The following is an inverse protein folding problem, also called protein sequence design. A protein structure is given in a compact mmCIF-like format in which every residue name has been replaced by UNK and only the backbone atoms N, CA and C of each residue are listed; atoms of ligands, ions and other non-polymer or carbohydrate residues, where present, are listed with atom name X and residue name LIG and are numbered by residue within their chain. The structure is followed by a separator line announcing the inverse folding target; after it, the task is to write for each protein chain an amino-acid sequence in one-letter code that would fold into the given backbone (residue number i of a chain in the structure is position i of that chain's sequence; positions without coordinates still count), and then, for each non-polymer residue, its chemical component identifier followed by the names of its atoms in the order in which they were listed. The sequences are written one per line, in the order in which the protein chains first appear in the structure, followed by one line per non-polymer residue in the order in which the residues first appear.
data_IF_775702356964
#
_entry.id   IF_775702356964
#
_cell.length_a   1.000
_cell.length_b   1.000
_cell.length_c   1.000
_cell.angle_alpha   90.00
_cell.angle_beta   90.00
_cell.angle_gamma   90.00
#
_symmetry.space_group_name_H-M   'P 1'
#
loop_
_entity.id
_entity.type
_entity.pdbx_description
1 polymer ?
#
# COMPACT_ATOMS: atom_id res chain seq x y z
N UNK A 1 -15.91 -12.01 5.13
CA UNK A 1 -15.92 -12.22 3.19
C UNK A 1 -15.03 -13.57 2.96
N UNK A 2 -13.53 -13.55 3.34
CA UNK A 2 -13.34 -14.62 3.43
C UNK A 2 -13.87 -16.30 3.44
N UNK A 3 -13.92 -16.61 4.95
CA UNK A 3 -14.56 -17.48 5.23
C UNK A 3 -15.71 -18.23 4.08
N UNK A 4 -16.58 -17.24 3.33
CA UNK A 4 -17.28 -17.62 2.48
C UNK A 4 -16.54 -18.08 1.06
N UNK A 5 -15.55 -17.03 0.54
CA UNK A 5 -14.48 -17.51 -0.43
C UNK A 5 -13.63 -18.64 -0.14
N UNK A 6 -13.55 -19.16 1.26
CA UNK A 6 -12.90 -20.82 0.89
C UNK A 6 -13.98 -21.51 0.94
N UNK A 7 -15.01 -21.36 0.85
CA UNK A 7 -16.38 -22.77 1.51
C UNK A 7 -16.92 -23.08 -0.26
N UNK A 8 -16.77 -21.41 -0.51
CA UNK A 8 -17.20 -22.04 -2.26
C UNK A 8 -16.00 -22.44 -2.88
N UNK A 9 -14.94 -22.06 -2.57
CA UNK A 9 -13.61 -22.61 -3.40
C UNK A 9 -13.75 -24.29 -3.15
N UNK A 10 -13.87 -24.71 -1.62
CA UNK A 10 -13.73 -26.10 -1.79
C UNK A 10 -15.12 -26.80 -2.64
N UNK A 11 -16.97 -25.93 -2.43
CA UNK A 11 -17.46 -26.83 -3.19
C UNK A 11 -17.02 -26.91 -4.60
N UNK A 12 -16.58 -25.86 -5.70
CA UNK A 12 -16.43 -26.10 -6.66
C UNK A 12 -14.93 -26.51 -7.19
N UNK A 13 -14.38 -26.97 -6.36
CA UNK A 13 -13.02 -27.30 -6.62
C UNK A 13 -11.81 -26.58 -7.18
N UNK A 14 -12.06 -25.26 -6.20
CA UNK A 14 -11.42 -24.14 -7.05
C UNK A 14 -10.29 -23.77 -6.36
N UNK A 15 -9.53 -22.40 -6.09
CA UNK A 15 -8.42 -22.00 -5.83
C UNK A 15 -9.55 -20.05 -5.28
N UNK A 16 -8.66 -19.89 -4.20
CA UNK A 16 -9.17 -18.66 -3.72
C UNK A 16 -8.08 -17.38 -4.29
N UNK A 17 -8.58 -16.66 -5.23
CA UNK A 17 -7.07 -15.61 -5.75
C UNK A 17 -7.12 -14.50 -4.66
N UNK A 18 -6.13 -14.47 -3.69
CA UNK A 18 -5.81 -13.09 -2.98
C UNK A 18 -5.49 -12.09 -3.85
N UNK A 19 -5.93 -10.80 -3.32
CA UNK A 19 -5.75 -9.59 -4.13
C UNK A 19 -4.91 -8.53 -3.17
N UNK A 20 -4.58 -8.99 -1.90
CA UNK A 20 -3.77 -7.78 -1.40
C UNK A 20 -2.35 -7.11 -1.75
N UNK A 21 -1.88 -6.03 -1.98
CA UNK A 21 -1.00 -5.49 -2.57
C UNK A 21 0.34 -5.03 -1.67
N UNK A 22 1.73 -4.86 -1.99
CA UNK A 22 2.42 -4.92 -1.98
C UNK A 22 2.72 -4.09 -0.50
N UNK A 23 1.61 -2.44 -0.61
CA UNK A 23 1.80 -1.78 0.20
C UNK A 23 0.68 -2.04 1.53
N UNK A 24 0.01 -2.58 1.21
CA UNK A 24 -1.06 -3.22 2.39
C UNK A 24 -0.59 -4.13 2.89
N UNK A 25 0.55 -4.89 2.35
CA UNK A 25 1.02 -5.70 3.08
C UNK A 25 2.21 -5.61 3.94
N UNK A 26 3.09 -3.83 3.46
CA UNK A 26 4.19 -2.94 4.12
C UNK A 26 3.45 -2.62 5.73
N UNK A 27 2.17 -1.94 5.29
CA UNK A 27 1.40 -1.34 6.33
C UNK A 27 0.71 -2.25 7.15
N UNK A 28 0.71 -3.46 7.06
CA UNK A 28 -0.13 -4.55 8.28
C UNK A 28 -2.10 -3.97 7.59
N UNK A 29 -2.15 -3.54 6.68
CA UNK A 29 -3.19 -2.98 6.22
C UNK A 29 -4.10 -4.06 5.95
N UNK A 30 -4.74 -5.09 6.41
CA UNK A 30 -5.18 -6.00 6.38
C UNK A 30 -5.71 -7.29 7.72
N UNK A 31 -7.39 -8.07 7.40
CA UNK A 31 -7.21 -8.44 8.25
C UNK A 31 -6.72 -9.87 8.47
N UNK A 32 -6.05 -10.43 9.43
CA UNK A 32 -4.92 -11.07 9.93
C UNK A 32 -6.27 -12.83 10.06
N UNK A 33 -5.39 -13.57 9.02
CA UNK A 33 -6.46 -15.08 9.54
C UNK A 33 -7.47 -15.16 9.02
N UNK A 34 -8.55 -15.14 9.15
CA UNK A 34 -9.86 -14.86 8.93
C UNK A 34 -10.02 -14.10 7.87
N UNK A 35 -9.06 -13.48 6.97
CA UNK A 35 -9.16 -12.10 6.24
C UNK A 35 -8.79 -12.17 4.86
N UNK A 36 -9.03 -10.92 4.54
CA UNK A 36 -8.96 -10.52 2.81
C UNK A 36 -7.13 -10.73 2.97
N UNK A 37 -6.14 -10.70 4.06
CA UNK A 37 -4.44 -11.29 3.94
C UNK A 37 -4.91 -12.94 3.54
N UNK A 38 -5.66 -13.48 3.72
CA UNK A 38 -5.64 -14.96 3.40
C UNK A 38 -6.10 -15.70 2.00
N UNK A 39 -5.28 -16.45 1.43
CA UNK A 39 -5.69 -16.78 0.01
C UNK A 39 -5.08 -17.96 -0.23
N UNK A 40 -5.27 -18.85 -1.39
CA UNK A 40 -4.37 -19.86 -2.01
C UNK A 40 -3.31 -19.48 -2.88
N UNK A 41 -3.85 -18.35 -3.20
CA UNK A 41 -2.55 -17.88 -4.51
C UNK A 41 -2.67 -16.08 -4.17
N UNK A 42 -2.14 -15.11 -3.90
CA UNK A 42 -1.64 -14.01 -4.09
C UNK A 42 -1.27 -13.11 -5.43
N UNK A 43 -1.61 -12.45 -6.55
CA UNK A 43 -1.28 -12.58 -7.54
C UNK A 43 -0.36 -11.30 -7.76
N UNK A 44 -1.01 -10.44 -6.37
CA UNK A 44 -0.99 -9.07 -6.18
C UNK A 44 0.31 -8.72 -4.91
N UNK A 45 1.07 -9.74 -4.50
CA UNK A 45 1.94 -9.85 -3.14
C UNK A 45 2.98 -8.43 -3.32
N UNK A 46 3.64 -8.48 -4.60
CA UNK A 46 4.99 -7.62 -4.47
C UNK A 46 4.60 -6.67 -5.57
N UNK A 47 3.15 -6.34 -6.24
CA UNK A 47 2.78 -5.26 -6.80
C UNK A 47 2.49 -4.23 -5.76
N UNK A 48 3.51 -2.89 -5.70
CA UNK A 48 2.88 -1.52 -5.43
C UNK A 48 1.97 -1.12 -5.51
N UNK A 49 0.79 -0.14 -4.57
CA UNK A 49 -0.35 0.24 -4.99
C UNK A 49 -0.19 1.36 -6.37
N UNK A 50 0.68 1.90 -6.07
CA UNK A 50 1.52 3.08 -7.30
C UNK A 50 0.92 2.15 -8.65
N UNK A 51 1.84 1.04 -8.75
CA UNK A 51 2.38 0.29 -9.67
C UNK A 51 0.85 -0.15 -10.09
N UNK A 52 0.03 -0.58 -9.44
CA UNK A 52 -1.65 -0.83 -9.78
C UNK A 52 -2.20 -0.26 -10.42
N UNK A 53 -2.10 1.08 -9.95
CA UNK A 53 -2.93 1.98 -10.97
C UNK A 53 -2.21 2.40 -12.30
N UNK A 54 -1.02 2.39 -12.47
CA UNK A 54 -0.16 2.57 -13.25
C UNK A 54 -0.78 1.36 -14.49
N UNK A 55 -0.38 0.22 -13.87
CA UNK A 55 -0.74 -1.18 -14.88
C UNK A 55 -2.41 -1.32 -15.29
N UNK A 56 -3.28 -0.51 -14.56
CA UNK A 56 -4.51 -0.57 -14.52
C UNK A 56 -4.78 0.77 -15.71
N UNK A 57 -3.95 1.91 -15.72
CA UNK A 57 -4.02 3.10 -17.29
C UNK A 57 -3.53 2.31 -18.46
N UNK A 58 -2.26 1.27 -17.97
CA UNK A 58 -1.55 0.69 -19.18
C UNK A 58 -2.37 0.04 -19.72
N UNK A 59 -3.23 -1.06 -19.34
CA UNK A 59 -4.26 -2.06 -19.63
C UNK A 59 -5.09 -1.08 -20.49
N UNK A 60 -5.78 -0.03 -20.07
CA UNK A 60 -6.92 1.09 -20.98
C UNK A 60 -6.12 1.39 -22.19
N UNK A 61 -4.93 2.10 -21.90
CA UNK A 61 -4.36 2.80 -22.96
C UNK A 61 -3.50 1.71 -23.94
N UNK A 62 -3.40 0.03 -24.05
CA UNK A 62 -2.98 0.00 -24.84
C UNK A 62 -4.10 -1.00 -25.51
N UNK A 63 -5.52 -1.05 -25.38
CA UNK A 63 -6.45 -1.61 -26.06
C UNK A 63 -6.64 -2.81 -26.22
N UNK A 64 -6.17 -3.43 -24.90
CA UNK A 64 -6.43 -4.80 -25.25
C UNK A 64 -7.50 -5.47 -24.87
N UNK A 65 -8.86 -4.98 -24.62
CA UNK A 65 -10.35 -5.59 -23.98
C UNK A 65 -10.98 -4.14 -24.39
N UNK A 66 -12.38 -4.50 -24.34
CA UNK A 66 -13.58 -3.98 -25.32
C UNK A 66 -13.45 -2.55 -24.55
N UNK A 67 -14.24 -1.66 -25.15
CA UNK A 67 -14.90 -0.29 -24.97
C UNK A 67 -15.28 -0.23 -23.25
N UNK A 68 -16.23 -1.47 -23.49
CA UNK A 68 -16.96 -1.90 -22.14
C UNK A 68 -16.26 -1.72 -20.93
N UNK A 69 -15.01 -2.79 -20.76
CA UNK A 69 -14.02 -2.98 -20.32
C UNK A 69 -13.24 -1.75 -19.63
N UNK A 70 -12.98 -1.29 -20.78
CA UNK A 70 -12.42 0.19 -20.30
C UNK A 70 -12.63 1.07 -19.73
N UNK A 71 -14.24 1.44 -19.92
CA UNK A 71 -14.89 2.41 -19.08
C UNK A 71 -14.81 1.86 -17.91
N UNK A 72 -15.45 0.68 -17.59
CA UNK A 72 -15.02 0.03 -16.10
C UNK A 72 -14.13 0.51 -15.29
N UNK A 73 -12.81 -0.18 -15.91
CA UNK A 73 -11.70 0.10 -15.45
C UNK A 73 -11.18 1.56 -14.91
N UNK A 74 -11.28 2.47 -16.14
CA UNK A 74 -11.40 3.93 -15.65
C UNK A 74 -12.13 4.42 -14.65
N UNK A 75 -13.61 4.19 -14.78
CA UNK A 75 -14.24 4.56 -13.39
C UNK A 75 -13.67 3.96 -12.09
N UNK A 76 -13.15 2.53 -12.16
CA UNK A 76 -11.94 2.18 -10.87
C UNK A 76 -11.17 3.70 -10.60
N UNK A 77 -10.65 3.66 -11.51
CA UNK A 77 -9.47 4.46 -11.29
C UNK A 77 -9.65 5.71 -10.84
N UNK A 78 -10.74 6.33 -11.01
CA UNK A 78 -12.09 7.62 -10.60
C UNK A 78 -12.48 7.36 -9.36
N UNK A 79 -12.50 6.01 -8.85
CA UNK A 79 -13.38 6.42 -7.49
C UNK A 79 -12.75 6.08 -6.35
N UNK A 80 -12.18 6.96 -5.59
CA UNK A 80 -12.10 7.43 -4.09
C UNK A 80 -11.68 5.49 -3.25
N UNK A 81 -10.67 5.39 -3.14
CA UNK A 81 -10.07 4.03 -2.03
C UNK A 81 -10.96 4.47 -1.06
N UNK A 82 -12.34 3.86 -0.47
CA UNK A 82 -12.90 3.74 0.70
C UNK A 82 -12.95 2.12 1.64
N UNK A 83 -12.47 2.00 2.54
CA UNK A 83 -12.92 0.96 3.06
C UNK A 83 -14.02 0.55 3.85
N UNK A 84 -14.41 -0.38 2.32
CA UNK A 84 -15.70 -0.57 2.14
C UNK A 84 -16.93 -1.54 3.58
N UNK A 85 -16.69 -0.96 4.48
CA UNK A 85 -17.63 -1.61 5.06
C UNK A 85 -18.66 -1.05 5.55
N UNK A 86 -19.24 0.15 5.04
CA UNK A 86 -20.60 0.82 4.97
C UNK A 86 -21.13 1.15 4.21
N UNK A 87 -22.63 1.21 4.03
CA UNK A 87 -23.20 1.47 2.74
C UNK A 87 -23.30 3.10 2.47
N UNK A 88 -22.84 3.76 1.51
CA UNK A 88 -23.57 5.41 1.09
C UNK A 88 -24.61 5.89 1.86
N UNK A 89 -25.55 4.96 1.86
CA UNK A 89 -27.04 5.69 2.69
C UNK A 89 -26.89 5.85 4.26
N UNK A 90 -25.97 5.37 4.83
CA UNK A 90 -25.15 5.13 6.06
C UNK A 90 -24.38 6.88 6.24
N UNK A 91 -25.01 8.00 6.02
CA UNK A 91 -24.29 9.22 6.33
C UNK A 91 -24.30 9.32 8.19
N UNK A 92 -24.33 8.46 8.62
CA UNK A 92 -23.95 8.23 10.11
C UNK A 92 -22.45 7.45 10.56
N UNK A 93 -21.83 8.58 10.76
CA UNK A 93 -20.90 8.05 12.52
C UNK A 93 -20.65 6.36 12.74
N UNK A 94 -19.39 6.27 12.83
CA UNK A 94 -18.97 5.29 13.57
C UNK A 94 -19.50 5.55 15.01
N UNK A 95 -19.72 4.38 15.68
CA UNK A 95 -20.27 3.94 17.41
C UNK A 95 -19.35 5.17 17.81
N UNK A 96 -18.84 6.55 17.36
CA UNK A 96 -17.92 7.65 17.94
C UNK A 96 -17.77 8.76 17.13
N UNK A 97 -19.05 8.67 16.26
CA UNK A 97 -18.92 9.98 15.79
C UNK A 97 -18.44 10.52 14.29
N UNK A 98 -17.66 9.61 13.79
CA UNK A 98 -16.98 9.96 12.70
C UNK A 98 -16.99 9.44 11.30
N UNK A 99 -16.53 10.11 10.34
CA UNK A 99 -16.58 10.02 9.11
C UNK A 99 -16.10 9.15 9.01
N UNK A 100 -16.56 7.90 7.52
CA UNK A 100 -15.89 6.98 7.12
C UNK A 100 -14.51 7.63 6.42
N UNK A 101 -13.23 7.60 7.14
CA UNK A 101 -12.12 8.31 6.27
C UNK A 101 -11.49 7.48 5.47
N UNK A 102 -11.27 7.88 4.01
CA UNK A 102 -10.11 7.16 2.54
C UNK A 102 -9.55 6.23 3.52
N UNK A 103 -9.05 4.69 3.14
CA UNK A 103 -7.82 4.60 3.40
C UNK A 103 -6.57 4.97 3.59
N UNK A 104 -5.86 6.28 2.58
CA UNK A 104 -5.13 7.07 2.55
C UNK A 104 -4.88 7.98 3.97
N UNK A 105 -6.01 8.34 4.35
CA UNK A 105 -6.35 9.50 5.78
C UNK A 105 -5.96 8.32 7.31
N UNK A 106 -6.13 7.06 6.80
CA UNK A 106 -5.18 6.65 7.76
C UNK A 106 -3.50 5.60 8.04
N UNK A 107 -3.46 5.23 6.27
CA UNK A 107 -1.77 4.85 6.33
C UNK A 107 -0.94 6.20 5.48
N UNK A 108 -1.70 6.87 5.33
CA UNK A 108 -0.67 8.26 4.41
C UNK A 108 -1.04 7.66 2.61
N UNK A 109 -0.55 8.78 2.14
CA UNK A 109 -0.38 8.84 0.83
C UNK A 109 -0.09 7.71 0.13
N UNK A 110 -0.13 6.51 -0.62
CA UNK A 110 0.35 5.35 -1.34
C UNK A 110 1.72 6.00 -2.03
N UNK A 111 1.67 6.62 -2.56
CA UNK A 111 2.99 7.24 -3.73
C UNK A 111 4.07 7.38 -2.23
N UNK A 112 4.10 7.98 -0.76
CA UNK A 112 4.96 8.71 -0.02
C UNK A 112 5.58 7.23 0.57
N UNK A 113 4.24 6.14 0.89
CA UNK A 113 4.49 4.75 1.34
C UNK A 113 5.12 4.02 0.72
N UNK A 114 5.05 3.81 -0.28
CA UNK A 114 5.70 3.22 -1.83
C UNK A 114 6.97 3.55 -1.81
N UNK A 115 7.17 4.41 -1.52
CA UNK A 115 8.94 5.41 -1.65
C UNK A 115 9.32 4.71 -0.51
N UNK A 116 9.08 5.02 0.38
CA UNK A 116 9.64 4.67 1.78
C UNK A 116 10.01 2.99 1.78
N UNK A 117 8.64 1.76 1.34
CA UNK A 117 8.94 0.57 1.14
C UNK A 117 10.53 0.23 0.24
N UNK A 118 10.53 1.02 -0.56
CA UNK A 118 11.53 1.00 -1.77
C UNK A 118 12.70 0.98 -1.25
N UNK A 119 13.12 2.43 -0.44
CA UNK A 119 14.40 2.42 0.04
C UNK A 119 15.09 2.31 1.29
N UNK A 120 13.82 1.45 2.23
CA UNK A 120 14.05 0.57 3.01
C UNK A 120 14.35 -0.78 2.71
N UNK A 121 13.51 -1.31 1.98
CA UNK A 121 13.82 -2.74 2.01
C UNK A 121 15.01 -3.15 0.54
N UNK A 122 14.77 -1.98 -0.47
CA UNK A 122 15.47 -2.30 -1.38
C UNK A 122 17.12 -2.25 -0.70
N UNK A 123 17.09 -1.10 -0.28
CA UNK A 123 18.61 -0.42 0.28
C UNK A 123 18.64 -0.56 1.82
N UNK A 124 18.14 -0.77 2.66
CA UNK A 124 18.18 -0.16 4.26
C UNK A 124 18.57 1.12 4.14
N UNK A 125 17.71 1.77 3.73
CA UNK A 125 18.53 3.88 4.26
C UNK A 125 18.06 3.79 5.73
N UNK A 126 18.44 4.40 5.89
CA UNK A 126 18.31 5.38 7.52
C UNK A 126 16.93 5.91 6.97
N UNK A 127 16.00 6.99 8.00
CA UNK A 127 14.85 7.39 8.24
C UNK A 127 15.66 8.74 7.25
N UNK A 128 16.17 9.18 8.24
CA UNK A 128 16.78 10.54 7.50
C UNK A 128 17.50 10.92 5.94
N UNK A 129 17.66 10.07 5.79
CA UNK A 129 17.78 9.78 4.26
C UNK A 129 16.85 9.55 3.38
N UNK A 130 16.04 8.85 3.95
CA UNK A 130 14.63 8.17 2.85
C UNK A 130 13.68 9.74 3.05
N UNK A 131 13.70 10.66 4.11
CA UNK A 131 12.81 11.52 3.99
C UNK A 131 13.82 12.95 3.12
N UNK A 132 15.01 12.78 3.57
CA UNK A 132 15.75 13.97 2.28
C UNK A 132 15.54 13.36 0.87
N UNK A 133 15.35 12.13 0.76
CA UNK A 133 15.42 11.65 -0.82
C UNK A 133 14.02 11.66 -1.21
N UNK A 134 12.99 11.80 -0.67
CA UNK A 134 11.31 11.83 -0.79
C UNK A 134 11.19 13.33 -0.79
N UNK A 135 11.64 14.52 0.42
CA UNK A 135 11.44 16.13 -0.03
C UNK A 135 12.41 16.30 -1.35
N UNK A 136 13.41 15.99 -1.34
CA UNK A 136 13.80 16.66 -2.74
C UNK A 136 12.83 16.23 -4.12
N UNK A 137 12.23 14.51 -4.29
CA UNK A 137 11.03 14.33 -5.16
C UNK A 137 10.09 14.89 -5.56
N UNK A 138 9.33 15.27 -3.97
CA UNK A 138 7.95 15.86 -4.09
C UNK A 138 7.35 17.00 -3.22
N UNK A 139 8.45 17.88 -2.78
CA UNK A 139 8.33 19.03 -2.33
C UNK A 139 8.11 20.16 -3.45
N UNK A 140 8.05 19.70 -4.81
CA UNK A 140 7.55 21.22 -5.97
C UNK A 140 6.89 20.52 -7.07
N UNK A 141 5.66 20.07 -7.14
CA UNK A 141 5.62 19.16 -8.46
C UNK A 141 5.75 19.71 -9.66
N UNK A 142 5.92 21.27 -9.59
CA UNK A 142 7.13 21.40 -10.87
C UNK A 142 8.24 21.17 -11.37
N UNK A 143 9.01 20.34 -10.68
CA UNK A 143 10.11 19.56 -10.60
C UNK A 143 10.40 18.27 -11.05
N UNK A 144 11.20 17.83 -11.92
CA UNK A 144 11.19 16.21 -11.59
C UNK A 144 10.64 15.90 -12.89
N UNK A 145 10.01 14.43 -13.30
CA UNK A 145 9.43 13.78 -14.51
C UNK A 145 8.08 13.04 -13.40
N UNK A 146 7.14 12.87 -13.97
CA UNK A 146 5.52 12.66 -13.68
C UNK A 146 5.25 11.45 -15.01
N UNK A 147 5.09 10.39 -14.48
CA UNK A 147 4.20 9.44 -15.72
C UNK A 147 3.52 10.20 -16.55
N UNK A 148 3.67 9.85 -17.63
CA UNK A 148 2.70 10.44 -18.85
C UNK A 148 1.25 10.25 -18.53
N UNK A 149 1.07 8.94 -17.89
CA UNK A 149 -0.92 8.45 -17.97
C UNK A 149 -1.18 9.11 -16.66
N UNK A 150 -0.36 9.90 -15.97
CA UNK A 150 -1.00 10.41 -14.32
C UNK A 150 -1.10 12.10 -15.23
N UNK A 151 -2.55 12.38 -14.18
CA UNK A 151 -3.70 13.44 -14.84
C UNK A 151 -2.83 14.22 -13.72
N UNK A 152 -2.90 15.89 -14.27
CA UNK A 152 -1.90 16.99 -13.40
C UNK A 152 -2.93 17.10 -12.29
N UNK A 153 -4.16 16.78 -12.42
CA UNK A 153 -4.70 17.31 -10.78
C UNK A 153 -4.41 16.06 -9.93
N UNK A 154 -3.85 14.95 -10.08
CA UNK A 154 -3.42 13.93 -9.30
C UNK A 154 -1.71 14.77 -9.33
N UNK A 155 -0.87 15.06 -9.53
CA UNK A 155 0.58 15.40 -9.18
C UNK A 155 0.46 16.11 -7.98
N UNK A 156 0.88 15.51 -6.84
CA UNK A 156 0.68 15.89 -5.59
C UNK A 156 1.91 15.86 -4.99
N UNK A 157 1.90 17.28 -4.31
CA UNK A 157 3.35 17.59 -3.21
C UNK A 157 3.21 17.98 -2.16
N UNK A 158 4.29 17.29 -0.82
CA UNK A 158 4.10 17.37 0.13
C UNK A 158 5.43 18.04 0.79
N UNK A 159 5.21 19.03 2.33
CA UNK A 159 6.44 19.36 3.09
C UNK A 159 6.99 18.42 3.39
N UNK A 160 7.95 18.94 4.06
CA UNK A 160 8.90 18.34 5.49
C UNK A 160 8.16 17.78 6.09
N UNK A 161 7.29 18.81 6.90
CA UNK A 161 6.26 17.78 8.06
C UNK A 161 5.37 16.92 7.72
N UNK A 162 5.03 16.89 6.79
CA UNK A 162 3.79 15.62 6.27
C UNK A 162 5.05 14.38 6.06
N UNK A 163 6.16 14.23 5.13
CA UNK A 163 7.23 13.60 4.79
C UNK A 163 7.27 12.84 5.78
N UNK A 164 7.84 13.46 7.37
CA UNK A 164 8.38 13.22 8.15
C UNK A 164 7.36 12.56 9.09
N UNK A 165 5.70 12.89 8.72
CA UNK A 165 5.05 12.14 9.74
C UNK A 165 4.52 10.32 9.46
N UNK A 166 4.27 10.81 8.02
CA UNK A 166 3.82 9.37 6.97
C UNK A 166 5.35 8.70 7.50
N UNK A 167 6.21 9.34 7.30
CA UNK A 167 7.55 7.93 7.66
C UNK A 167 8.02 7.46 8.97
N UNK A 168 7.02 8.24 9.56
CA UNK A 168 6.82 7.93 11.09
C UNK A 168 6.32 6.74 11.29
N UNK A 169 4.58 7.18 11.08
CA UNK A 169 3.91 6.28 11.09
C UNK A 169 4.44 4.76 9.99
N UNK A 170 4.71 4.81 9.03
CA UNK A 170 5.37 3.76 8.02
C UNK A 170 6.37 2.65 8.78
N UNK A 171 7.49 3.42 9.77
CA UNK A 171 8.03 2.92 10.78
C UNK A 171 7.77 2.50 12.08
N UNK A 172 6.49 2.32 12.75
CA UNK A 172 5.95 1.89 13.41
C UNK A 172 5.25 1.25 12.95
N UNK A 173 4.60 1.26 12.04
CA UNK A 173 3.40 -0.18 11.37
C UNK A 173 4.20 -1.16 10.92
N UNK A 174 5.25 -0.60 9.73
CA UNK A 174 6.12 -2.05 9.20
C UNK A 174 6.91 -2.45 10.38
N UNK A 175 7.21 -2.24 11.05
CA UNK A 175 8.44 -2.82 11.84
C UNK A 175 8.06 -3.11 13.35
N UNK A 176 7.26 -2.41 13.79
CA UNK A 176 6.23 -2.96 15.11
C UNK A 176 5.18 -3.58 14.66
N UNK A 177 4.10 -3.37 14.17
CA UNK A 177 2.53 -4.35 14.08
C UNK A 177 2.12 -4.97 12.78
N UNK A 178 3.54 -5.17 11.90
CA UNK A 178 2.50 -5.81 10.60
C UNK A 178 3.50 -7.03 10.25
N UNK A 179 4.53 -7.95 10.75
CA UNK A 179 5.27 -8.77 10.39
C UNK A 179 4.91 -9.82 10.98
N UNK A 180 4.33 -9.59 12.03
CA UNK A 180 2.98 -11.33 12.00
C UNK A 180 2.45 -11.68 11.03
N UNK A 181 1.98 -10.05 10.39
CA UNK A 181 1.03 -11.09 9.17
C UNK A 181 1.79 -11.34 7.65
N UNK A 182 3.01 -10.77 8.07
CA UNK A 182 3.65 -11.78 6.76
C UNK A 182 4.20 -12.24 7.20
N UNK A 183 4.57 -12.93 8.33
CA UNK A 183 5.54 -14.21 8.37
C UNK A 183 4.21 -15.33 8.11
N UNK A 184 3.39 -15.45 8.16
CA UNK A 184 1.61 -16.44 7.30
C UNK A 184 1.61 -16.05 5.99
N UNK A 185 1.98 -15.27 5.26
CA UNK A 185 1.49 -15.37 3.86
C UNK A 185 1.60 -16.32 2.85
N UNK A 186 0.22 -16.10 2.21
CA UNK A 186 0.25 -16.70 0.73
C UNK A 186 1.49 -17.03 -0.19
N UNK A 187 1.34 -17.45 -0.88
CA UNK A 187 2.06 -17.61 -2.57
C UNK A 187 1.73 -16.57 -2.88
N UNK A 188 2.90 -16.32 -3.72
CA UNK A 188 2.64 -15.14 -5.13
C UNK A 188 4.02 -14.62 -5.34
N UNK A 189 4.11 -14.34 -6.53
CA UNK A 189 5.28 -14.10 -7.58
C UNK A 189 5.95 -12.90 -6.75
N UNK A 190 7.21 -12.58 -7.05
CA UNK A 190 7.95 -11.24 -6.71
C UNK A 190 8.21 -10.58 -7.92
N UNK A 191 7.90 -8.94 -8.12
CA UNK A 191 7.56 -8.61 -9.20
C UNK A 191 8.22 -7.45 -9.11
N UNK A 192 9.67 -7.11 -10.21
CA UNK A 192 9.84 -5.38 -9.99
C UNK A 192 11.02 -6.24 -9.11
N UNK A 193 12.09 -4.87 -9.04
CA UNK A 193 13.08 -4.71 -8.29
C UNK A 193 13.90 -4.39 -6.85
N UNK A 194 12.50 -4.15 -6.66
CA UNK A 194 12.50 -3.03 -5.26
C UNK A 194 12.16 -4.40 -4.38
N UNK A 195 12.06 -5.74 -4.62
CA UNK A 195 11.64 -6.93 -3.59
C UNK A 195 10.18 -7.01 -3.43
N UNK A 196 10.20 -8.14 -2.59
CA UNK A 196 9.24 -8.56 -1.82
C UNK A 196 8.90 -8.78 -0.13
N UNK A 197 8.08 -8.77 0.34
CA UNK A 197 8.09 -9.10 1.72
C UNK A 197 7.94 -10.26 2.23
N UNK A 198 7.82 -11.27 1.30
CA UNK A 198 8.03 -12.59 1.39
C UNK A 198 8.93 -12.79 2.48
N UNK A 199 8.09 -13.61 3.53
CA UNK A 199 9.21 -14.48 4.54
C UNK A 199 10.30 -15.61 4.35
N UNK A 200 9.53 -16.36 3.25
CA UNK A 200 10.70 -16.83 2.27
C UNK A 200 11.40 -16.90 1.33
N UNK A 201 11.18 -15.30 1.47
CA UNK A 201 12.44 -14.96 -0.46
C UNK A 201 12.84 -13.50 0.84
N UNK A 202 12.87 -12.08 0.32
CA UNK A 202 13.52 -10.99 0.41
C UNK A 202 13.69 -10.84 1.95
N UNK A 203 12.52 -10.62 2.46
CA UNK A 203 12.41 -10.39 4.04
C UNK A 203 12.09 -10.97 4.94
N UNK A 204 13.03 -11.47 5.49
CA UNK A 204 13.43 -11.77 6.82
C UNK A 204 13.22 -11.20 8.01
N UNK A 205 12.60 -10.90 8.76
CA UNK A 205 12.56 -10.09 10.12
C UNK A 205 11.62 -10.85 11.21
N UNK A 206 11.95 -10.76 12.29
CA UNK A 206 11.04 -11.28 13.64
C UNK A 206 9.86 -10.57 14.04
N UNK A 207 8.72 -11.33 14.17
CA UNK A 207 8.08 -10.68 14.50
C UNK A 207 7.26 -9.60 15.52
N UNK A 208 8.15 -9.99 16.41
CA UNK A 208 8.51 -9.30 17.70
C UNK A 208 9.09 -8.37 18.06
N UNK A 209 10.06 -7.73 16.35
CA UNK A 209 10.39 -6.67 16.57
C UNK A 209 10.11 -4.91 17.22
N UNK A 210 10.65 -4.07 17.61
CA UNK A 210 10.37 -3.26 17.84
C UNK A 210 11.00 -1.71 17.04
N UNK A 211 9.67 -0.67 16.71
CA UNK A 211 10.51 0.08 15.65
C UNK A 211 11.54 1.16 16.10
N UNK A 212 11.92 1.10 18.01
CA UNK A 212 12.32 2.10 18.60
C UNK A 212 14.04 2.89 18.07
N UNK A 213 14.67 1.83 17.49
CA UNK A 213 15.80 2.78 16.86
C UNK A 213 15.67 3.61 15.62
N UNK A 214 14.62 3.05 14.87
CA UNK A 214 13.77 3.90 13.30
C UNK A 214 13.61 5.14 13.79
N UNK A 215 12.33 4.92 14.76
CA UNK A 215 11.90 6.42 15.40
C UNK A 215 12.98 6.90 15.95
N UNK A 216 14.11 6.46 16.75
CA UNK A 216 14.84 7.68 17.11
C UNK A 216 15.74 8.02 16.18
N UNK A 217 16.09 7.34 15.33
CA UNK A 217 17.12 7.94 14.06
C UNK A 217 16.17 9.08 13.49
N UNK A 218 14.48 8.91 13.16
CA UNK A 218 13.79 9.39 12.32
C UNK A 218 14.13 10.89 13.29
N UNK A 219 13.38 11.21 15.06
CA UNK A 219 13.34 11.83 15.16
C UNK A 219 14.63 12.83 16.16
N UNK A 220 15.52 12.23 15.61
CA UNK A 220 17.39 13.30 15.80
C UNK A 220 17.68 14.06 14.57
N UNK A 221 17.33 13.28 13.93
CA UNK A 221 17.77 13.56 12.47
C UNK A 221 16.76 14.45 11.23
N UNK A 222 15.83 14.35 11.09
CA UNK A 222 14.76 15.37 10.63
C UNK A 222 14.13 16.03 11.19
N UNK A 223 13.96 17.47 10.60
CA UNK A 223 13.58 18.48 11.21
C UNK A 223 11.73 18.07 11.17
N UNK A 224 11.04 19.43 12.30
CA UNK A 224 9.64 19.09 12.28
C UNK A 224 8.97 19.77 10.97
N UNK A 225 9.79 20.98 10.71
CA UNK A 225 8.80 21.36 9.02
C UNK A 225 10.04 22.41 8.74
#
# INVERSE_FOLDING_TARGET
RTSHLFRLANLHNALVLGTGDLSEIALGWSTYGVGDQMSHYNVNASVPKTLIQYLIRWVIASGQFDAATHAVLQAILDTEISPELVPPEAKDEDATGQALQSTEARIGPYELQDFTIYYITRYGLKPSKVAFLAWHAWHDRNQGHWPDNLPEHRRNQYDLASIRHWLELFLYRFFTISQFKRSCMPNGPKVGSGGSLSPRGDWRAPSDSEASAWLEELRRNVPKG
#
